data_IF_177981277867
#
_entry.id   IF_177981277867
#
_cell.length_a   1.000
_cell.length_b   1.000
_cell.length_c   1.000
_cell.angle_alpha   90.00
_cell.angle_beta   90.00
_cell.angle_gamma   90.00
#
_symmetry.space_group_name_H-M   'P 1'
#
loop_
_entity.id
_entity.type
_entity.pdbx_description
1 polymer ?
#
# COMPACT_ATOMS: atom_id res chain seq x y z
N UNK A 1 14.40 17.89 -58.79
CA UNK A 1 13.65 18.56 -59.13
C UNK A 1 11.59 17.99 -58.93
N UNK A 2 11.67 18.64 -57.88
CA UNK A 2 9.92 18.19 -57.08
C UNK A 2 8.68 19.29 -58.08
N UNK A 3 7.78 18.22 -58.66
CA UNK A 3 6.22 18.81 -58.88
C UNK A 3 5.66 19.35 -57.92
N UNK A 4 5.24 20.34 -58.53
CA UNK A 4 4.41 21.54 -57.80
C UNK A 4 3.04 20.86 -57.27
N UNK A 5 2.24 21.17 -56.08
CA UNK A 5 0.72 20.82 -55.52
C UNK A 5 0.34 21.90 -56.34
N UNK A 6 -0.93 21.21 -56.61
CA UNK A 6 -2.41 22.18 -56.42
C UNK A 6 -3.21 21.70 -55.32
N UNK A 7 -4.02 22.88 -54.37
CA UNK A 7 -5.12 22.61 -53.64
C UNK A 7 -6.58 23.46 -53.96
N UNK A 8 -7.79 23.60 -53.41
CA UNK A 8 -8.45 22.57 -52.93
C UNK A 8 -9.77 23.17 -53.54
N UNK A 9 -11.01 22.20 -53.57
CA UNK A 9 -12.40 22.72 -53.89
C UNK A 9 -13.15 22.05 -52.49
N UNK A 10 -13.82 23.32 -52.23
CA UNK A 10 -14.77 23.63 -51.24
C UNK A 10 -15.83 23.22 -51.64
N UNK A 11 -17.34 23.02 -50.99
CA UNK A 11 -18.80 22.70 -50.85
C UNK A 11 -19.01 21.42 -50.32
N UNK A 12 -20.10 21.14 -49.11
CA UNK A 12 -21.11 22.38 -48.95
C UNK A 12 -21.99 21.72 -47.26
N UNK A 13 -22.19 22.75 -46.56
CA UNK A 13 -22.71 22.79 -45.23
C UNK A 13 -23.96 22.10 -44.44
N UNK A 14 -23.52 21.63 -43.48
CA UNK A 14 -24.80 21.81 -42.30
C UNK A 14 -26.10 20.65 -42.48
N UNK A 15 -26.64 20.44 -41.26
CA UNK A 15 -26.52 20.54 -39.84
C UNK A 15 -26.60 19.73 -39.18
N UNK A 16 -25.77 20.45 -37.73
CA UNK A 16 -26.29 20.01 -36.01
C UNK A 16 -27.41 19.38 -35.88
N UNK A 17 -27.43 17.93 -35.00
CA UNK A 17 -28.85 18.27 -34.34
C UNK A 17 -28.10 17.85 -32.93
N UNK A 18 -28.34 18.36 -31.79
CA UNK A 18 -28.24 18.51 -30.54
C UNK A 18 -28.98 17.90 -29.83
N UNK A 19 -28.81 15.89 -28.88
CA UNK A 19 -29.57 15.92 -28.18
C UNK A 19 -29.04 15.21 -26.92
N UNK A 20 -29.14 15.81 -25.76
CA UNK A 20 -29.42 15.39 -24.60
C UNK A 20 -29.04 14.16 -23.97
N UNK A 21 -28.27 13.79 -23.19
CA UNK A 21 -28.07 13.25 -21.87
C UNK A 21 -28.31 11.68 -21.91
N UNK A 22 -27.88 10.88 -21.14
CA UNK A 22 -26.95 11.18 -19.52
C UNK A 22 -25.66 10.50 -19.44
N UNK A 23 -25.10 10.58 -18.19
CA UNK A 23 -24.18 10.12 -17.63
C UNK A 23 -23.65 8.91 -17.98
N UNK A 24 -22.38 8.96 -18.54
CA UNK A 24 -21.76 7.60 -18.50
C UNK A 24 -20.76 7.58 -17.89
N UNK A 25 -20.78 7.21 -16.64
CA UNK A 25 -19.49 6.82 -15.68
C UNK A 25 -18.72 5.66 -16.47
N UNK A 26 -17.87 6.30 -17.39
CA UNK A 26 -16.57 5.35 -17.78
C UNK A 26 -16.62 4.79 -15.97
N UNK A 27 -16.67 3.21 -16.07
CA UNK A 27 -15.80 2.96 -14.70
C UNK A 27 -14.47 3.03 -15.37
N UNK A 28 -13.77 4.26 -14.47
CA UNK A 28 -12.50 4.24 -14.38
C UNK A 28 -11.67 2.90 -14.62
N UNK A 29 -10.88 3.15 -15.48
CA UNK A 29 -10.31 1.50 -16.09
C UNK A 29 -9.55 1.03 -14.74
N UNK A 30 -9.98 -0.04 -13.86
CA UNK A 30 -9.01 -0.81 -13.19
C UNK A 30 -7.48 -0.70 -13.99
N UNK A 31 -6.93 0.49 -13.51
CA UNK A 31 -5.80 0.63 -13.85
C UNK A 31 -5.18 -0.15 -12.74
N UNK A 32 -4.35 -1.11 -13.07
CA UNK A 32 -3.58 -2.26 -12.97
C UNK A 32 -1.98 -1.22 -12.30
N UNK A 33 -2.79 -0.24 -11.38
CA UNK A 33 -1.57 0.38 -10.61
C UNK A 33 -1.83 0.26 -9.57
N UNK A 34 -1.73 -0.86 -8.39
CA UNK A 34 -2.20 -0.94 -6.90
C UNK A 34 -1.25 -2.46 -6.87
N UNK A 35 -0.23 -3.46 -7.37
CA UNK A 35 0.15 -4.45 -7.27
C UNK A 35 1.46 -4.22 -6.31
N UNK A 36 1.83 -2.39 -6.36
CA UNK A 36 2.87 -2.39 -5.37
C UNK A 36 2.92 -1.90 -3.65
N UNK A 37 1.82 -1.10 -3.72
CA UNK A 37 1.56 -0.34 -2.50
C UNK A 37 0.66 -0.97 -1.64
N UNK A 38 0.28 -0.77 -0.33
CA UNK A 38 -0.26 -1.38 0.63
C UNK A 38 -0.39 -0.22 2.27
N UNK A 39 -1.47 -0.49 2.41
CA UNK A 39 -1.78 0.25 4.07
C UNK A 39 -1.53 -0.48 5.07
N UNK A 40 -0.43 -0.24 5.65
CA UNK A 40 0.22 -0.61 6.68
C UNK A 40 -0.20 0.35 8.08
N UNK A 41 -0.27 -0.23 9.38
CA UNK A 41 -0.23 0.51 11.09
C UNK A 41 1.11 0.61 10.84
N UNK A 42 1.64 1.28 10.94
CA UNK A 42 2.89 1.60 11.58
C UNK A 42 3.05 2.20 12.85
N UNK A 43 3.48 1.56 14.12
CA UNK A 43 3.71 1.82 15.17
C UNK A 43 5.15 2.13 16.03
N UNK A 44 5.41 3.20 16.32
CA UNK A 44 6.46 3.23 16.42
C UNK A 44 6.90 3.08 18.03
N UNK A 45 8.16 3.76 18.49
CA UNK A 45 8.78 2.81 19.95
C UNK A 45 7.87 3.68 20.88
N UNK A 46 7.55 4.86 20.69
CA UNK A 46 6.91 5.60 21.44
C UNK A 46 5.29 5.43 21.47
N UNK A 47 4.69 4.62 20.90
CA UNK A 47 3.43 3.65 20.43
C UNK A 47 2.50 4.94 19.93
N UNK A 48 3.13 5.64 19.22
CA UNK A 48 2.44 6.71 18.08
C UNK A 48 1.64 5.46 17.39
N UNK A 49 0.39 5.49 16.62
CA UNK A 49 -0.05 4.64 15.53
C UNK A 49 -0.10 5.32 14.53
N UNK A 50 0.14 5.40 13.44
CA UNK A 50 -0.38 5.86 12.02
C UNK A 50 -0.39 4.17 10.67
N UNK A 51 -1.34 5.24 10.40
CA UNK A 51 -1.68 4.18 8.48
C UNK A 51 -0.89 5.02 7.87
N UNK A 52 -0.04 4.41 7.20
CA UNK A 52 0.84 4.13 5.82
C UNK A 52 0.66 3.84 4.79
N UNK A 53 0.60 4.50 3.59
CA UNK A 53 0.41 3.64 2.37
C UNK A 53 1.80 3.55 1.73
N UNK A 54 2.80 2.49 1.89
CA UNK A 54 4.00 2.31 1.22
C UNK A 54 4.02 1.27 0.29
N UNK A 55 4.86 1.30 -0.62
CA UNK A 55 5.27 0.98 -1.55
C UNK A 55 6.22 -0.69 -1.48
N UNK A 56 6.42 -1.90 -1.96
CA UNK A 56 7.50 -2.67 -1.80
C UNK A 56 8.66 -2.27 -1.44
N UNK A 57 9.09 -1.37 -3.03
CA UNK A 57 10.13 -1.38 -2.75
C UNK A 57 10.86 0.09 -1.77
N UNK A 58 9.37 1.35 -1.38
CA UNK A 58 10.35 1.81 -0.10
C UNK A 58 10.27 0.76 1.32
N UNK A 59 9.28 -0.26 1.74
CA UNK A 59 9.32 -1.14 2.62
C UNK A 59 10.60 -1.81 2.49
N UNK A 60 10.82 -2.33 0.94
CA UNK A 60 12.61 -3.01 0.96
C UNK A 60 13.62 -2.14 2.16
N UNK A 61 13.63 -0.34 1.05
CA UNK A 61 14.56 0.36 1.57
C UNK A 61 14.59 0.47 3.34
N UNK A 62 13.28 0.86 3.66
CA UNK A 62 13.08 1.08 5.15
C UNK A 62 13.50 0.16 6.21
N UNK A 63 13.19 -1.63 5.50
CA UNK A 63 13.68 -2.85 6.67
C UNK A 63 14.82 -3.46 6.17
N UNK A 64 15.08 -2.98 5.21
CA UNK A 64 16.41 -4.35 4.98
C UNK A 64 16.41 -5.36 4.04
N UNK A 65 14.86 -5.52 4.07
CA UNK A 65 14.43 -7.19 3.82
C UNK A 65 14.63 -7.11 2.44
N UNK A 66 14.91 -8.44 1.80
CA UNK A 66 15.11 -8.68 0.38
C UNK A 66 13.55 -9.18 -0.26
N UNK A 67 13.26 -8.92 -1.03
CA UNK A 67 11.64 -8.56 -1.81
C UNK A 67 11.14 -10.33 -1.47
N UNK A 68 12.34 -11.39 -1.38
CA UNK A 68 11.82 -12.58 -0.81
C UNK A 68 11.13 -12.87 0.52
N UNK A 69 11.15 -11.96 1.23
CA UNK A 69 10.61 -11.98 2.58
C UNK A 69 9.71 -11.41 2.52
N UNK A 70 9.68 -10.02 2.19
CA UNK A 70 8.13 -9.47 1.86
C UNK A 70 7.07 -10.34 1.28
N UNK A 71 7.47 -11.41 0.23
CA UNK A 71 6.33 -11.85 -0.50
C UNK A 71 5.60 -13.04 0.72
N UNK A 72 6.22 -13.34 1.96
CA UNK A 72 5.47 -14.24 3.14
C UNK A 72 4.67 -13.47 3.31
N UNK A 73 4.31 -12.27 3.33
CA UNK A 73 3.37 -11.46 3.90
C UNK A 73 2.18 -11.31 2.84
N UNK A 74 2.47 -11.94 1.82
CA UNK A 74 1.40 -11.84 0.45
C UNK A 74 0.17 -12.46 0.63
N UNK A 75 -0.88 -11.35 1.13
CA UNK A 75 -2.30 -12.22 0.96
C UNK A 75 -2.49 -13.17 -0.22
N UNK A 76 -2.17 -12.48 -1.19
CA UNK A 76 -2.35 -13.84 -2.24
C UNK A 76 -1.82 -14.72 -2.52
N UNK A 77 -0.68 -15.22 -1.57
CA UNK A 77 0.59 -16.39 -1.47
C UNK A 77 -0.17 -16.98 0.37
N UNK A 78 -0.29 -18.01 0.02
CA UNK A 78 -0.52 -19.38 1.44
C UNK A 78 0.70 -19.80 1.85
N UNK A 79 1.22 -18.91 3.07
CA UNK A 79 2.41 -19.34 3.31
C UNK A 79 2.22 -19.77 5.07
N UNK A 80 2.46 -21.18 5.51
CA UNK A 80 2.79 -21.34 6.65
C UNK A 80 2.97 -20.36 7.82
N UNK A 81 2.38 -20.75 8.63
CA UNK A 81 3.41 -19.97 10.05
C UNK A 81 4.65 -19.81 10.20
N UNK A 82 5.60 -18.76 10.32
CA UNK A 82 6.61 -18.63 9.91
C UNK A 82 7.08 -17.27 10.91
N UNK A 83 8.03 -17.21 11.60
CA UNK A 83 8.81 -15.99 12.13
C UNK A 83 10.41 -16.08 11.57
N UNK A 84 10.80 -15.44 11.01
CA UNK A 84 11.94 -15.16 10.29
C UNK A 84 12.57 -14.07 10.90
N UNK A 85 13.98 -14.34 11.41
CA UNK A 85 14.96 -13.35 12.22
C UNK A 85 15.77 -13.06 10.70
N UNK A 86 16.10 -11.72 10.53
CA UNK A 86 16.96 -10.83 9.72
C UNK A 86 17.62 -9.74 10.44
N UNK A 87 18.65 -10.06 10.09
CA UNK A 87 19.58 -8.48 10.86
C UNK A 87 19.26 -7.41 11.02
N UNK A 88 18.16 -6.63 10.39
CA UNK A 88 17.80 -5.60 10.74
C UNK A 88 16.15 -5.53 10.84
N UNK A 89 15.48 -6.95 10.71
CA UNK A 89 13.92 -6.96 11.12
C UNK A 89 13.59 -8.44 11.31
N UNK A 90 12.41 -8.59 11.79
CA UNK A 90 11.91 -9.79 12.48
C UNK A 90 10.37 -9.79 11.27
N UNK A 91 10.21 -10.46 10.69
CA UNK A 91 9.14 -10.75 9.88
C UNK A 91 8.07 -12.09 10.63
N UNK A 92 6.93 -11.75 10.69
CA UNK A 92 6.15 -12.13 11.23
C UNK A 92 4.71 -13.07 10.14
N UNK A 93 4.70 -14.31 9.99
CA UNK A 93 3.31 -14.67 9.21
C UNK A 93 2.65 -15.51 10.07
N UNK A 94 1.89 -15.19 11.08
CA UNK A 94 0.81 -16.11 12.10
C UNK A 94 -0.41 -15.98 11.85
N UNK A 95 -1.30 -16.66 10.94
CA UNK A 95 -2.45 -17.04 10.88
C UNK A 95 -2.91 -15.52 10.24
N UNK A 96 -3.49 -14.86 10.62
CA UNK A 96 -4.05 -13.26 10.81
C UNK A 96 -3.32 -12.07 10.89
N UNK A 97 -2.40 -12.45 11.39
CA UNK A 97 -1.30 -10.92 11.96
C UNK A 97 -0.14 -11.09 11.15
N UNK A 98 -0.10 -10.38 10.21
CA UNK A 98 1.40 -10.03 9.19
C UNK A 98 2.05 -9.17 9.98
N UNK A 99 3.45 -9.06 10.42
CA UNK A 99 4.11 -7.89 10.85
C UNK A 99 5.27 -7.85 10.01
N UNK A 100 6.23 -6.69 10.27
CA UNK A 100 8.00 -6.67 10.17
C UNK A 100 8.19 -5.48 11.08
N UNK A 101 8.89 -6.26 12.09
CA UNK A 101 9.35 -5.63 13.53
C UNK A 101 11.08 -5.23 13.01
N UNK A 102 10.93 -3.71 13.18
CA UNK A 102 12.25 -3.49 13.09
C UNK A 102 12.69 -2.73 14.56
N UNK A 103 14.01 -2.24 14.72
CA UNK A 103 14.34 -1.71 16.04
C UNK A 103 13.99 -0.50 16.21
N UNK A 104 13.07 0.44 15.86
CA UNK A 104 12.33 1.55 16.16
C UNK A 104 10.72 1.85 15.43
N UNK A 105 10.41 0.58 14.62
CA UNK A 105 8.90 0.63 14.30
C UNK A 105 8.41 -0.96 14.01
N UNK A 106 7.43 -0.80 14.15
CA UNK A 106 6.63 -2.35 14.08
C UNK A 106 5.40 -1.82 12.56
N UNK A 107 5.24 -2.28 11.81
CA UNK A 107 4.85 -2.14 10.23
C UNK A 107 3.41 -3.58 10.40
N UNK A 108 2.30 -3.47 10.34
CA UNK A 108 1.33 -4.55 10.57
C UNK A 108 0.29 -4.00 9.57
N UNK A 109 0.43 -5.67 8.80
CA UNK A 109 -0.62 -5.78 7.06
C UNK A 109 -2.18 -5.69 7.86
N UNK A 110 -3.19 -5.27 7.58
CA UNK A 110 -4.56 -4.84 7.39
C UNK A 110 -5.21 -4.86 8.80
N UNK A 111 -4.62 -3.69 9.26
CA UNK A 111 -5.17 -4.00 10.91
C UNK A 111 -6.90 -2.96 10.77
N UNK A 112 -7.37 -2.63 9.58
CA UNK A 112 -8.57 -2.46 10.13
C UNK A 112 -9.71 -4.06 9.72
N UNK A 113 -8.93 -4.88 9.86
CA UNK A 113 -9.64 -6.71 9.70
C UNK A 113 -9.96 -6.78 11.18
N UNK A 114 -11.19 -6.78 11.67
CA UNK A 114 -11.44 -7.40 13.19
C UNK A 114 -10.56 -8.38 13.78
N UNK A 115 -10.15 -9.43 13.18
CA UNK A 115 -9.21 -10.30 13.44
C UNK A 115 -7.89 -9.76 13.96
N UNK A 116 -7.25 -8.50 13.25
CA UNK A 116 -6.43 -8.18 13.72
C UNK A 116 -6.22 -6.91 14.62
N UNK A 117 -7.28 -5.96 14.21
CA UNK A 117 -7.12 -5.10 15.42
C UNK A 117 -7.49 -4.77 17.03
N UNK A 118 -7.63 -6.06 18.04
CA UNK A 118 -6.99 -6.57 19.08
C UNK A 118 -5.75 -6.64 19.18
N UNK A 119 -5.25 -7.19 18.21
CA UNK A 119 -3.73 -6.78 18.52
C UNK A 119 -3.02 -5.80 18.29
N UNK A 120 -3.28 -5.02 17.23
CA UNK A 120 -2.97 -3.97 16.69
C UNK A 120 -3.24 -2.82 18.10
N UNK A 121 -4.36 -2.80 18.98
CA UNK A 121 -5.00 -2.28 19.89
C UNK A 121 -4.01 -2.30 21.04
N UNK A 122 -3.56 -3.86 20.86
CA UNK A 122 -2.93 -4.29 22.60
C UNK A 122 -1.22 -3.60 22.67
N UNK A 123 -1.03 -3.67 21.28
CA UNK A 123 0.46 -3.52 21.49
C UNK A 123 0.64 -2.08 21.04
N UNK A 124 -0.09 -1.20 20.61
CA UNK A 124 -0.14 0.20 21.06
C UNK A 124 -0.12 0.83 22.38
N UNK A 125 -1.10 -0.02 23.73
CA UNK A 125 -0.90 0.74 24.62
C UNK A 125 -0.09 -0.18 25.58
N UNK A 126 0.61 -1.33 24.78
CA UNK A 126 1.84 -2.03 25.61
C UNK A 126 2.79 -1.16 25.46
N UNK A 127 3.36 -0.26 24.15
CA UNK A 127 4.46 0.47 24.14
C UNK A 127 4.11 1.61 24.19
N UNK A 128 2.94 2.33 24.62
CA UNK A 128 2.64 3.81 25.25
C UNK A 128 3.13 3.32 26.88
N UNK A 129 2.38 2.38 27.46
CA UNK A 129 3.07 1.93 28.55
C UNK A 129 4.39 1.58 28.64
N UNK A 130 4.87 0.91 28.06
CA UNK A 130 6.58 1.24 28.04
C UNK A 130 6.84 2.56 28.16
N UNK A 131 7.14 3.16 27.37
CA UNK A 131 6.97 4.71 27.05
C UNK A 131 7.46 5.39 27.82
N UNK A 132 6.30 5.53 28.49
CA UNK A 132 6.12 6.66 29.88
C UNK A 132 6.99 5.69 31.37
N UNK A 133 7.27 4.37 31.51
CA UNK A 133 7.50 3.80 32.40
C UNK A 133 9.26 4.48 32.42
N UNK A 134 10.32 4.21 30.74
CA UNK A 134 11.31 5.00 30.65
C UNK A 134 11.36 6.01 30.50
N UNK A 135 11.15 7.07 30.22
CA UNK A 135 11.01 8.58 29.87
C UNK A 135 10.78 9.45 31.44
N UNK A 136 10.12 8.32 32.51
CA UNK A 136 10.33 9.30 33.74
C UNK A 136 11.15 9.05 34.54
N UNK A 137 12.17 7.99 34.30
CA UNK A 137 13.88 7.91 34.60
C UNK A 137 15.11 9.26 34.43
#
# INVERSE_FOLDING_TARGET
MRAPRPSPKLGVTSPVEEESDPVRTTPSGIRKKGAGVREWLLLDSAGQAQVVEVGKHSIMHRTGLPGRDLRILDPILSYPSTVLGREKAIVINLEHIKAIITAHEVLLLNSRDPSVTPFGDELQRRLLHFHHATTTN
#
